data_IF_399943826185
#
_entry.id   IF_399943826185
#
_cell.length_a   1.000
_cell.length_b   1.000
_cell.length_c   1.000
_cell.angle_alpha   90.00
_cell.angle_beta   90.00
_cell.angle_gamma   90.00
#
_symmetry.space_group_name_H-M   'P 1'
#
loop_
_entity.id
_entity.type
_entity.pdbx_description
1 polymer ?
#
# COMPACT_ATOMS: atom_id res chain seq x y z
N UNK A 1 1.59 -9.75 -8.92
CA UNK A 1 3.07 -9.71 -8.67
C UNK A 1 3.86 -10.44 -7.21
N UNK A 2 4.84 -10.75 -6.86
CA UNK A 2 4.82 -11.29 -5.21
C UNK A 2 4.49 -10.06 -4.35
N UNK A 3 4.62 -8.83 -4.37
CA UNK A 3 4.04 -8.09 -3.64
C UNK A 3 3.05 -8.14 -3.18
N UNK A 4 2.05 -7.81 -3.93
CA UNK A 4 0.66 -7.63 -4.01
C UNK A 4 -0.09 -9.02 -2.89
N UNK A 5 0.70 -10.36 -3.50
CA UNK A 5 0.44 -11.59 -2.79
C UNK A 5 1.14 -11.70 -1.75
N UNK A 6 2.57 -10.84 -1.14
CA UNK A 6 2.75 -11.04 0.20
C UNK A 6 1.79 -9.92 1.05
N UNK A 7 1.32 -9.08 0.54
CA UNK A 7 0.09 -8.26 1.31
C UNK A 7 -0.74 -8.67 1.68
N UNK A 8 -1.84 -9.81 0.35
CA UNK A 8 -2.77 -10.19 0.95
C UNK A 8 -2.59 -11.53 1.99
N UNK A 9 -1.58 -12.20 2.05
CA UNK A 9 -1.04 -13.33 3.23
C UNK A 9 -0.97 -12.71 4.31
N UNK A 10 -0.68 -11.56 4.45
CA UNK A 10 0.11 -10.42 5.89
C UNK A 10 -0.98 -9.99 6.43
N UNK A 11 -2.16 -9.52 5.67
CA UNK A 11 -3.47 -9.69 6.25
C UNK A 11 -4.66 -10.78 6.39
N UNK A 12 -4.29 -11.90 5.59
CA UNK A 12 -4.97 -13.12 6.33
C UNK A 12 -4.74 -13.90 7.04
N UNK A 13 -2.98 -13.76 7.60
CA UNK A 13 -2.22 -14.66 8.90
C UNK A 13 -1.51 -13.63 9.02
N UNK A 14 -1.64 -12.73 9.54
CA UNK A 14 -0.84 -11.94 10.57
C UNK A 14 0.65 -12.22 11.21
N UNK A 15 0.08 -13.29 11.81
CA UNK A 15 0.86 -14.31 13.07
C UNK A 15 2.24 -14.82 12.29
N UNK A 16 1.48 -15.26 10.77
CA UNK A 16 2.63 -15.94 10.09
C UNK A 16 3.85 -14.95 9.46
N UNK A 17 2.85 -13.57 9.31
CA UNK A 17 3.89 -12.75 8.55
C UNK A 17 4.96 -11.84 9.86
N UNK A 18 4.86 -12.50 10.83
CA UNK A 18 5.40 -11.66 12.07
C UNK A 18 6.57 -12.91 12.21
N UNK A 19 6.47 -14.38 11.97
CA UNK A 19 7.18 -15.57 11.66
C UNK A 19 8.19 -15.32 10.98
N UNK A 20 8.04 -14.51 9.55
CA UNK A 20 8.67 -14.10 8.51
C UNK A 20 9.71 -12.83 8.76
N UNK A 21 9.51 -11.77 9.77
CA UNK A 21 10.16 -10.68 10.20
C UNK A 21 11.11 -11.02 11.51
N UNK A 22 10.84 -12.25 12.52
CA UNK A 22 11.70 -12.13 13.39
C UNK A 22 12.68 -13.20 12.85
N UNK A 23 12.63 -13.79 12.33
CA UNK A 23 13.73 -14.75 10.87
C UNK A 23 15.06 -13.90 10.50
N UNK A 24 14.69 -12.10 10.57
CA UNK A 24 15.35 -11.05 10.08
C UNK A 24 15.64 -10.33 11.44
N UNK A 25 14.90 -10.05 12.10
CA UNK A 25 15.09 -9.74 13.41
C UNK A 25 14.61 -10.89 14.62
N UNK A 26 15.78 -11.03 15.15
CA UNK A 26 15.47 -12.24 16.34
C UNK A 26 15.32 -11.51 17.89
N UNK A 27 15.65 -10.49 17.28
CA UNK A 27 15.28 -9.54 18.97
C UNK A 27 13.65 -8.50 18.79
N UNK A 28 13.08 -8.98 17.85
CA UNK A 28 11.45 -8.64 18.08
C UNK A 28 10.95 -9.21 18.76
N UNK A 29 10.02 -8.42 19.91
CA UNK A 29 9.10 -9.35 20.99
C UNK A 29 7.70 -9.68 19.44
N UNK A 30 7.49 -10.87 19.48
CA UNK A 30 6.84 -11.43 18.19
C UNK A 30 5.26 -10.53 18.41
N UNK A 31 5.15 -10.97 20.01
CA UNK A 31 3.72 -10.63 20.16
C UNK A 31 2.84 -8.89 19.85
N UNK A 32 4.15 -8.41 20.36
CA UNK A 32 4.20 -6.40 19.82
C UNK A 32 4.31 -6.54 18.75
N UNK A 33 4.97 -7.34 17.91
CA UNK A 33 5.13 -6.82 16.41
C UNK A 33 3.65 -7.33 15.24
N UNK A 34 2.92 -8.37 16.16
CA UNK A 34 2.03 -8.98 15.43
C UNK A 34 0.67 -7.78 15.45
N UNK A 35 1.16 -7.34 16.84
CA UNK A 35 -0.08 -6.25 17.28
C UNK A 35 0.37 -4.87 16.56
N UNK A 36 1.37 -4.64 16.64
CA UNK A 36 1.57 -3.38 15.64
C UNK A 36 1.37 -3.56 13.91
N UNK A 37 1.86 -4.43 13.55
CA UNK A 37 1.08 -5.16 12.19
C UNK A 37 -0.62 -4.89 12.05
N UNK A 38 -1.24 -5.73 12.93
CA UNK A 38 -2.81 -5.89 12.95
C UNK A 38 -3.10 -4.37 12.77
N UNK A 39 -2.70 -3.36 14.07
CA UNK A 39 -3.34 -1.65 14.10
C UNK A 39 -2.80 -1.55 12.56
N UNK A 40 -1.35 -1.50 11.96
CA UNK A 40 -1.36 -1.12 10.48
C UNK A 40 -2.10 -1.50 9.18
N UNK A 41 -2.45 -2.80 9.57
CA UNK A 41 -3.42 -3.55 8.77
C UNK A 41 -4.71 -2.49 8.73
N UNK A 42 -5.55 -2.61 10.01
CA UNK A 42 -6.68 -2.03 9.90
C UNK A 42 -6.84 -0.79 9.55
N UNK A 43 -5.59 -0.18 9.84
CA UNK A 43 -5.72 1.76 10.25
C UNK A 43 -5.20 2.24 8.80
N UNK A 44 -4.47 1.40 7.86
CA UNK A 44 -3.29 2.26 6.51
C UNK A 44 -3.54 0.74 5.63
N UNK A 45 -3.94 0.05 5.43
CA UNK A 45 -4.35 -1.20 4.02
C UNK A 45 -5.19 -1.58 4.37
N UNK A 46 -5.98 -1.80 4.72
CA UNK A 46 -7.57 -2.53 4.22
C UNK A 46 -8.30 -1.42 4.70
N UNK A 47 -8.66 -0.42 3.77
CA UNK A 47 -9.11 0.83 3.61
C UNK A 47 -10.49 0.81 2.68
N UNK A 48 -11.53 2.01 2.83
CA UNK A 48 -12.82 1.70 1.56
C UNK A 48 -11.91 1.57 0.55
N UNK A 49 -10.72 2.24 -0.01
CA UNK A 49 -10.37 2.33 -0.96
C UNK A 49 -9.43 1.31 -1.40
N UNK A 50 -9.10 0.50 -0.99
CA UNK A 50 -8.02 -0.47 -1.60
C UNK A 50 -9.16 -1.81 -0.85
N UNK A 51 -10.38 -1.88 -0.25
CA UNK A 51 -11.22 -2.62 -0.53
C UNK A 51 -12.20 -2.59 -1.67
N UNK A 52 -12.28 -1.53 -1.77
CA UNK A 52 -13.27 -1.08 -3.70
C UNK A 52 -12.32 -0.98 -4.84
N UNK A 53 -10.69 -1.13 -4.69
CA UNK A 53 -10.09 -0.72 -5.71
C UNK A 53 -8.91 -1.92 -6.15
N UNK A 54 -8.93 -3.07 -4.72
CA UNK A 54 -7.68 -3.43 -4.55
C UNK A 54 -5.85 -2.64 -3.85
N UNK A 55 -5.31 -3.64 -4.16
CA UNK A 55 -3.67 -2.77 -3.60
C UNK A 55 -2.99 -2.33 -4.83
N UNK A 56 -2.41 -0.95 -4.59
CA UNK A 56 -1.45 -0.85 -5.43
C UNK A 56 -1.85 0.42 -6.73
N UNK A 57 -2.92 0.78 -7.15
CA UNK A 57 -3.56 1.60 -8.09
C UNK A 57 -3.44 2.86 -6.68
N UNK A 58 -3.69 4.23 -7.50
CA UNK A 58 -4.19 5.16 -7.04
C UNK A 58 -5.13 5.91 -7.58
N UNK A 59 -6.01 6.80 -7.13
CA UNK A 59 -6.78 6.92 -7.17
C UNK A 59 -6.82 8.66 -7.93
N UNK A 60 -6.91 8.54 -9.37
CA UNK A 60 -6.17 9.34 -10.30
C UNK A 60 -6.86 11.44 -9.62
N UNK A 61 -8.05 10.84 -9.70
CA UNK A 61 -8.43 12.66 -8.74
C UNK A 61 -8.25 13.10 -7.87
N UNK A 62 -7.78 11.74 -6.61
CA UNK A 62 -7.03 12.55 -5.51
C UNK A 62 -5.81 13.14 -5.52
N UNK A 63 -4.79 12.25 -6.78
CA UNK A 63 -3.57 12.57 -7.55
C UNK A 63 -3.35 13.90 -8.08
N UNK A 64 -4.35 14.08 -8.96
CA UNK A 64 -4.68 15.82 -9.59
C UNK A 64 -4.89 16.60 -8.42
N UNK A 65 -5.63 16.64 -7.56
CA UNK A 65 -5.88 17.38 -6.35
C UNK A 65 -4.93 17.54 -5.79
N UNK A 66 -3.87 16.41 -5.10
CA UNK A 66 -1.99 16.28 -4.23
C UNK A 66 -1.56 17.24 -5.36
N UNK A 67 -1.40 17.21 -6.78
CA UNK A 67 -0.49 17.96 -7.92
C UNK A 67 -0.89 19.53 -7.22
N UNK A 68 -2.66 20.08 -7.62
CA UNK A 68 -2.90 21.28 -7.10
C UNK A 68 -2.68 21.73 -6.47
N UNK A 69 -2.80 21.25 -5.21
CA UNK A 69 -2.42 21.52 -3.57
C UNK A 69 -0.51 22.02 -3.67
N UNK A 70 0.32 21.07 -4.40
CA UNK A 70 1.29 21.37 -4.27
C UNK A 70 1.95 22.47 -5.03
N UNK A 71 1.04 22.79 -6.34
CA UNK A 71 1.36 24.19 -6.73
C UNK A 71 0.49 25.35 -6.30
N UNK A 72 -0.21 25.35 -5.01
CA UNK A 72 -0.20 26.53 -3.67
C UNK A 72 0.97 27.07 -3.14
N UNK A 73 2.54 26.08 -2.91
CA UNK A 73 3.31 26.65 -2.69
C UNK A 73 4.38 26.03 -3.31
N UNK A 74 4.65 25.46 -4.15
CA UNK A 74 5.79 25.61 -5.24
C UNK A 74 5.64 25.71 -6.79
N UNK A 75 6.46 26.98 -7.52
CA UNK A 75 6.57 26.65 -8.81
C UNK A 75 7.10 25.24 -9.26
N UNK A 76 6.51 24.44 -10.26
CA UNK A 76 6.69 23.08 -10.77
C UNK A 76 7.90 23.72 -12.40
N UNK A 77 8.82 23.12 -12.36
CA UNK A 77 9.35 23.16 -13.70
C UNK A 77 9.42 22.61 -15.00
N UNK A 78 8.30 21.75 -14.91
CA UNK A 78 7.72 21.48 -15.83
C UNK A 78 5.84 21.56 -15.67
N UNK A 79 5.41 21.50 -16.54
CA UNK A 79 3.89 21.33 -16.50
C UNK A 79 3.24 19.60 -15.83
N UNK A 80 2.86 19.98 -14.36
CA UNK A 80 2.95 18.45 -14.04
C UNK A 80 2.19 17.37 -14.37
N UNK A 81 2.67 16.38 -14.95
CA UNK A 81 1.70 15.17 -15.22
C UNK A 81 1.73 13.96 -14.26
N UNK A 82 0.41 13.17 -14.27
CA UNK A 82 0.52 12.23 -13.05
C UNK A 82 1.52 10.82 -14.05
N UNK A 83 0.97 10.86 -15.38
CA UNK A 83 1.30 9.70 -15.99
C UNK A 83 3.05 9.75 -16.13
N UNK A 84 3.67 10.64 -15.34
CA UNK A 84 5.21 10.72 -15.45
C UNK A 84 5.66 10.14 -13.95
N UNK A 85 4.59 10.40 -13.08
CA UNK A 85 5.00 9.83 -11.65
C UNK A 85 4.67 7.79 -10.97
N UNK A 86 2.92 7.75 -11.64
CA UNK A 86 2.34 6.90 -11.66
C UNK A 86 2.44 5.76 -13.50
N UNK A 87 2.67 4.41 -12.77
CA UNK A 87 1.90 3.70 -14.19
C UNK A 87 1.26 2.31 -13.37
N UNK A 88 0.12 1.74 -13.75
CA UNK A 88 -0.46 0.49 -13.46
C UNK A 88 0.22 -0.29 -14.00
N UNK A 89 1.15 -0.24 -15.07
CA UNK A 89 1.68 -1.16 -16.21
C UNK A 89 2.05 -2.81 -15.20
N UNK A 90 2.40 -2.48 -14.47
CA UNK A 90 3.03 -3.55 -13.71
C UNK A 90 2.48 -4.48 -12.61
N UNK A 91 1.08 -3.68 -12.28
CA UNK A 91 0.53 -4.48 -10.86
C UNK A 91 -0.30 -5.57 -11.86
N UNK A 92 -0.52 -6.61 -11.32
CA UNK A 92 -1.11 -7.71 -11.34
C UNK A 92 -2.54 -7.14 -11.88
N UNK A 93 -3.24 -8.19 -12.43
CA UNK A 93 -4.77 -8.57 -12.50
C UNK A 93 -5.52 -7.81 -11.85
N UNK A 94 -6.74 -7.17 -11.74
CA UNK A 94 -7.59 -6.54 -10.89
C UNK A 94 -8.26 -7.62 -9.53
N UNK A 95 -8.39 -8.59 -10.04
CA UNK A 95 -8.73 -9.47 -8.92
C UNK A 95 -7.51 -10.32 -8.16
N UNK A 96 -6.37 -10.47 -8.39
CA UNK A 96 -5.28 -10.72 -7.77
C UNK A 96 -5.20 -9.38 -6.86
N UNK A 97 -5.51 -8.34 -6.93
CA UNK A 97 -4.90 -7.49 -6.09
C UNK A 97 -6.19 -7.28 -5.57
N UNK A 98 -7.62 -7.75 -5.32
CA UNK A 98 -8.50 -7.50 -4.01
C UNK A 98 -7.83 -8.21 -2.95
N UNK A 99 -8.14 -7.41 -2.00
CA UNK A 99 -8.48 -8.02 -0.62
C UNK A 99 -9.13 -9.39 0.02
N UNK A 100 -10.14 -9.26 -1.09
CA UNK A 100 -11.05 -10.50 -0.45
C UNK A 100 -11.41 -11.03 -1.95
#
# INVERSE_FOLDING_TARGET
TARVAGGRDAIADPAKAIESLVKRNPAADAALEQRRLQLAIDANVVTDYTSANGMGGIDDARMTKALEQLAETYDFQSAPDASLYFTDAYLPGEAERMLK
#
